data_IF_963576262043
#
_entry.id   IF_963576262043
#
_cell.length_a   1.000
_cell.length_b   1.000
_cell.length_c   1.000
_cell.angle_alpha   90.00
_cell.angle_beta   90.00
_cell.angle_gamma   90.00
#
_symmetry.space_group_name_H-M   'P 1'
#
loop_
_entity.id
_entity.type
_entity.pdbx_description
1 polymer ?
#
# COMPACT_ATOMS: atom_id res chain seq x y z
N UNK A 1 27.41 -17.36 -5.03
CA UNK A 1 26.52 -15.87 -5.02
C UNK A 1 25.94 -15.33 -6.63
N UNK A 2 24.92 -16.07 -6.81
CA UNK A 2 24.17 -14.88 -7.78
C UNK A 2 23.77 -13.38 -7.47
N UNK A 3 24.60 -12.97 -8.51
CA UNK A 3 24.29 -11.48 -8.39
C UNK A 3 23.08 -11.31 -8.94
N UNK A 4 22.65 -10.52 -7.50
CA UNK A 4 21.11 -10.00 -7.75
C UNK A 4 20.56 -8.99 -8.80
N UNK A 5 20.31 -9.01 -10.24
CA UNK A 5 19.93 -8.11 -10.94
C UNK A 5 18.80 -7.49 -10.76
N UNK A 6 18.92 -6.51 -10.70
CA UNK A 6 17.80 -5.41 -10.53
C UNK A 6 17.84 -4.96 -11.75
N UNK A 7 16.13 -4.54 -12.06
CA UNK A 7 15.92 -3.90 -13.43
C UNK A 7 15.38 -2.65 -12.99
N UNK A 8 14.81 -1.48 -13.17
CA UNK A 8 13.96 -0.37 -13.01
C UNK A 8 13.65 -0.34 -14.92
N UNK A 9 12.39 0.18 -14.33
CA UNK A 9 11.63 0.55 -15.48
C UNK A 9 10.54 1.71 -15.13
N UNK A 10 10.83 2.76 -15.97
CA UNK A 10 10.52 4.30 -16.09
C UNK A 10 9.76 4.71 -16.91
N UNK A 11 8.97 5.61 -16.90
CA UNK A 11 8.17 6.18 -17.48
C UNK A 11 6.89 6.70 -17.28
N UNK A 12 6.23 7.90 -17.75
CA UNK A 12 4.54 7.80 -17.41
C UNK A 12 3.64 7.03 -17.40
N UNK A 13 2.36 7.73 -16.86
CA UNK A 13 1.15 6.66 -17.27
C UNK A 13 0.94 6.20 -18.36
N UNK A 14 0.44 5.07 -18.71
CA UNK A 14 0.01 4.70 -20.41
C UNK A 14 1.43 4.20 -21.24
N UNK A 15 2.41 4.26 -21.09
CA UNK A 15 3.74 4.21 -21.44
C UNK A 15 3.90 2.50 -21.22
N UNK A 16 2.87 1.68 -20.73
CA UNK A 16 3.00 0.10 -20.81
C UNK A 16 3.95 -0.51 -19.98
N UNK A 17 4.27 0.52 -19.22
CA UNK A 17 5.02 -0.48 -17.99
C UNK A 17 4.67 -2.09 -17.34
N UNK A 18 3.19 -1.77 -16.79
CA UNK A 18 2.78 -2.99 -16.30
C UNK A 18 2.45 -4.17 -17.76
N UNK A 19 2.47 -4.25 -18.92
CA UNK A 19 2.55 -4.54 -19.95
C UNK A 19 4.05 -5.37 -20.06
N UNK A 20 4.72 -4.05 -19.64
CA UNK A 20 6.11 -4.92 -20.00
C UNK A 20 6.47 -5.59 -19.12
N UNK A 21 6.12 -5.25 -17.62
CA UNK A 21 6.27 -6.72 -16.57
C UNK A 21 5.25 -7.65 -16.60
N UNK A 22 4.51 -7.92 -17.19
CA UNK A 22 3.33 -9.12 -17.85
C UNK A 22 4.52 -9.74 -19.06
N UNK A 23 4.65 -9.15 -19.67
CA UNK A 23 5.35 -9.62 -20.89
C UNK A 23 6.71 -10.33 -20.55
N UNK A 24 7.47 -9.97 -19.18
CA UNK A 24 8.66 -10.64 -18.53
C UNK A 24 7.98 -11.84 -17.92
N UNK A 25 6.72 -11.64 -16.96
CA UNK A 25 6.03 -13.10 -16.44
C UNK A 25 5.92 -14.01 -17.29
N UNK A 26 5.54 -13.87 -18.60
CA UNK A 26 5.29 -14.43 -20.08
C UNK A 26 6.57 -15.01 -20.06
N UNK A 27 7.79 -14.61 -20.51
CA UNK A 27 9.28 -14.91 -20.63
C UNK A 27 9.50 -16.27 -19.47
N UNK A 28 9.12 -15.93 -18.39
CA UNK A 28 9.83 -16.84 -17.08
C UNK A 28 8.70 -17.53 -17.37
N UNK A 29 7.98 -17.85 -17.74
CA UNK A 29 6.99 -18.91 -17.88
C UNK A 29 7.12 -20.30 -18.79
N UNK A 30 8.04 -19.21 -20.32
CA UNK A 30 7.99 -19.82 -21.02
C UNK A 30 9.32 -20.89 -20.87
N UNK A 31 10.01 -20.03 -20.28
CA UNK A 31 11.24 -20.70 -19.76
C UNK A 31 11.02 -21.68 -18.76
N UNK A 32 9.70 -22.22 -18.30
CA UNK A 32 9.53 -23.68 -17.47
C UNK A 32 9.30 -22.89 -16.01
N UNK A 33 9.87 -21.64 -15.50
CA UNK A 33 9.90 -21.07 -14.10
C UNK A 33 8.46 -21.04 -13.60
N UNK A 34 7.91 -22.22 -12.15
CA UNK A 34 6.45 -22.24 -12.18
C UNK A 34 6.19 -20.70 -11.06
N UNK A 35 5.09 -20.51 -11.16
CA UNK A 35 4.26 -19.23 -10.59
C UNK A 35 5.20 -19.54 -9.15
N UNK A 36 4.64 -20.34 -8.18
CA UNK A 36 5.33 -20.80 -6.99
C UNK A 36 6.90 -19.60 -7.09
N UNK A 37 7.56 -19.90 -7.80
CA UNK A 37 9.00 -19.21 -7.74
C UNK A 37 8.81 -18.00 -8.46
N UNK A 38 7.74 -17.41 -8.37
CA UNK A 38 7.76 -16.05 -8.75
C UNK A 38 6.86 -15.21 -7.31
N UNK A 39 7.24 -14.38 -7.09
CA UNK A 39 6.80 -13.17 -6.42
C UNK A 39 5.87 -11.96 -7.12
N UNK A 40 4.82 -12.01 -7.41
CA UNK A 40 4.28 -11.01 -8.34
C UNK A 40 3.55 -9.83 -7.75
N UNK A 41 3.92 -8.86 -7.22
CA UNK A 41 3.22 -7.46 -6.47
C UNK A 41 3.07 -6.62 -7.68
N UNK A 42 1.82 -5.76 -7.31
CA UNK A 42 0.84 -5.05 -7.95
C UNK A 42 0.16 -3.63 -7.06
N UNK A 43 0.28 -2.68 -7.54
CA UNK A 43 -0.49 -1.47 -6.77
C UNK A 43 -2.30 -2.33 -6.95
N UNK A 44 -2.82 -2.65 -7.80
CA UNK A 44 -4.14 -2.92 -8.31
C UNK A 44 -4.23 -4.16 -8.41
N UNK A 45 -5.60 -4.92 -7.95
CA UNK A 45 -5.87 -6.21 -8.29
C UNK A 45 -6.35 -6.52 -10.14
N UNK A 46 -6.24 -5.61 -10.14
CA UNK A 46 -6.75 -6.03 -11.85
C UNK A 46 -5.46 -6.59 -12.24
N UNK A 47 -4.16 -5.95 -12.38
CA UNK A 47 -2.72 -6.30 -12.32
C UNK A 47 -2.96 -7.71 -12.35
N UNK A 48 -2.74 -7.81 -10.11
CA UNK A 48 -2.80 -9.54 -10.13
C UNK A 48 -3.82 -10.00 -10.97
N UNK A 49 -4.89 -9.64 -10.78
CA UNK A 49 -5.98 -10.60 -11.61
C UNK A 49 -5.45 -11.32 -12.96
N UNK A 50 -4.48 -10.15 -13.74
CA UNK A 50 -4.07 -10.17 -15.20
C UNK A 50 -3.09 -11.40 -14.96
N UNK A 51 -1.82 -10.87 -14.06
CA UNK A 51 -0.92 -12.06 -13.76
C UNK A 51 -1.15 -13.40 -13.58
N UNK A 52 -2.68 -13.47 -12.29
CA UNK A 52 -2.66 -14.77 -12.43
C UNK A 52 -3.59 -15.73 -13.32
N UNK A 53 -4.22 -15.00 -14.50
CA UNK A 53 -4.84 -15.38 -15.23
C UNK A 53 -3.65 -15.78 -16.71
N UNK A 54 -2.75 -14.92 -16.59
CA UNK A 54 -1.77 -15.42 -17.66
C UNK A 54 -1.00 -16.61 -17.24
N UNK A 55 -0.88 -16.98 -15.53
CA UNK A 55 -0.07 -17.90 -14.98
C UNK A 55 -1.11 -19.29 -15.22
N UNK A 56 -2.26 -18.89 -15.26
CA UNK A 56 -3.62 -20.10 -15.12
C UNK A 56 -3.54 -20.77 -16.97
N UNK A 57 -3.58 -20.12 -17.80
CA UNK A 57 -3.30 -20.21 -19.03
C UNK A 57 -2.15 -20.95 -19.98
N UNK A 58 -0.61 -20.46 -18.84
CA UNK A 58 -0.11 -21.35 -19.39
C UNK A 58 0.27 -22.58 -18.59
N UNK A 59 -0.26 -23.02 -17.66
CA UNK A 59 0.30 -24.22 -16.95
C UNK A 59 -1.61 -24.43 -16.55
N UNK A 60 -1.52 -26.09 -16.76
CA UNK A 60 -3.30 -27.01 -16.54
C UNK A 60 -3.14 -27.07 -15.21
N UNK A 61 -2.41 -27.40 -14.13
CA UNK A 61 -2.30 -27.81 -12.98
C UNK A 61 -1.62 -26.79 -11.66
N UNK A 62 -2.35 -25.55 -12.11
CA UNK A 62 -2.05 -24.32 -10.98
C UNK A 62 -3.03 -24.64 -9.77
N UNK A 63 -2.28 -24.83 -8.67
CA UNK A 63 -3.22 -24.64 -7.54
C UNK A 63 -3.08 -22.77 -7.10
N UNK A 64 -4.45 -22.60 -6.30
CA UNK A 64 -4.12 -21.02 -5.60
C UNK A 64 -3.32 -21.27 -4.54
N UNK A 65 -2.55 -21.94 -4.27
CA UNK A 65 -1.18 -21.98 -3.28
C UNK A 65 -0.56 -21.66 -4.12
N UNK A 66 -0.33 -22.52 -5.35
CA UNK A 66 1.19 -21.84 -6.58
C UNK A 66 0.97 -20.04 -6.71
N UNK A 67 -0.28 -19.74 -6.64
CA UNK A 67 -0.26 -18.16 -6.79
C UNK A 67 -0.17 -17.40 -5.85
N UNK A 68 -0.04 -18.01 -4.36
CA UNK A 68 0.11 -16.82 -3.02
C UNK A 68 0.51 -16.05 -3.19
N UNK A 69 1.88 -15.85 -3.97
CA UNK A 69 2.67 -14.56 -3.90
C UNK A 69 2.14 -13.67 -5.09
N UNK A 70 1.52 -14.18 -6.09
CA UNK A 70 0.86 -12.69 -6.84
C UNK A 70 -0.53 -12.15 -6.34
N UNK A 71 -0.04 -10.99 -5.70
CA UNK A 71 -1.23 -10.36 -4.89
C UNK A 71 -0.67 -8.76 -4.79
N UNK A 72 -1.56 -7.99 -4.47
CA UNK A 72 -1.17 -6.57 -4.24
C UNK A 72 -0.32 -6.63 -3.00
N UNK A 73 0.49 -5.26 -2.86
CA UNK A 73 1.85 -4.86 -2.20
C UNK A 73 1.03 -5.33 -0.40
N UNK A 74 -0.08 -4.16 0.04
CA UNK A 74 -0.73 -4.45 0.72
C UNK A 74 -1.19 -5.68 0.98
N UNK A 75 -1.74 -6.47 0.16
CA UNK A 75 -2.27 -7.66 1.01
C UNK A 75 -0.79 -8.60 1.37
N UNK A 76 0.12 -8.79 0.33
CA UNK A 76 1.36 -9.15 0.82
C UNK A 76 1.62 -8.56 2.09
N UNK A 77 1.85 -7.23 2.74
CA UNK A 77 2.47 -6.89 3.67
C UNK A 77 1.37 -7.12 5.08
N UNK A 78 0.04 -7.30 4.71
CA UNK A 78 -0.81 -7.88 5.60
C UNK A 78 -0.37 -9.24 5.99
N UNK A 79 0.14 -9.91 4.97
CA UNK A 79 0.15 -11.85 5.39
C UNK A 79 1.20 -11.40 6.80
N UNK A 80 1.95 -10.68 6.69
CA UNK A 80 3.06 -10.85 8.15
C UNK A 80 2.53 -9.95 9.58
N UNK A 81 1.26 -9.33 9.35
CA UNK A 81 0.62 -9.14 10.53
C UNK A 81 -0.96 -8.73 10.38
N UNK A 82 -1.69 -10.52 10.64
CA UNK A 82 -2.85 -10.98 10.38
C UNK A 82 -3.47 -10.53 11.84
N UNK A 83 -3.45 -9.52 12.69
CA UNK A 83 -3.44 -10.01 14.45
C UNK A 83 -4.66 -8.26 14.45
N UNK A 84 -4.61 -7.32 13.60
CA UNK A 84 -5.09 -6.32 13.26
C UNK A 84 -5.77 -6.14 12.75
N UNK A 85 -7.49 -5.24 12.49
CA UNK A 85 -8.05 -5.31 11.50
C UNK A 85 -7.68 -4.11 10.96
N UNK A 86 -8.37 -3.66 9.58
CA UNK A 86 -7.58 -2.45 9.21
C UNK A 86 -8.69 -1.12 9.33
N UNK A 87 -8.37 -0.31 9.43
CA UNK A 87 -9.28 0.96 9.30
C UNK A 87 -9.92 0.71 8.66
N UNK A 88 -11.31 0.89 8.70
CA UNK A 88 -12.20 1.40 7.30
C UNK A 88 -13.07 2.83 7.62
N UNK A 89 -12.68 3.38 6.53
CA UNK A 89 -12.91 4.84 6.12
C UNK A 89 -14.32 4.95 6.66
N UNK A 90 -15.27 4.40 6.43
CA UNK A 90 -16.79 4.73 6.48
C UNK A 90 -17.23 4.16 7.53
N UNK A 91 -16.58 3.49 8.39
CA UNK A 91 -17.15 3.17 9.91
C UNK A 91 -15.84 4.14 10.91
N UNK A 92 -15.25 3.76 10.95
CA UNK A 92 -13.81 4.17 12.22
C UNK A 92 -13.53 5.58 11.81
N UNK A 93 -13.57 5.97 10.70
CA UNK A 93 -13.47 7.39 10.81
C UNK A 93 -14.60 8.60 11.35
N UNK A 94 -15.51 7.67 11.00
CA UNK A 94 -16.93 8.71 11.87
C UNK A 94 -17.04 8.78 12.80
N UNK A 95 -16.37 7.00 13.87
CA UNK A 95 -16.76 7.59 15.23
C UNK A 95 -15.42 8.34 15.35
N UNK A 96 -13.88 8.42 15.15
CA UNK A 96 -13.16 9.24 15.27
C UNK A 96 -13.50 10.65 15.11
N UNK A 97 -14.13 11.13 14.08
CA UNK A 97 -14.59 12.06 14.07
C UNK A 97 -15.19 12.88 14.92
N UNK A 98 -16.24 11.71 15.77
CA UNK A 98 -17.43 12.35 16.85
C UNK A 98 -16.31 12.33 18.05
N UNK A 99 -15.59 11.43 18.08
CA UNK A 99 -14.90 11.91 19.39
C UNK A 99 -14.03 12.78 19.92
N UNK A 100 -13.90 13.40 18.49
CA UNK A 100 -12.54 14.96 18.42
C UNK A 100 -13.89 15.73 18.44
N UNK A 101 -14.93 16.05 18.06
CA UNK A 101 -15.62 17.07 17.42
C UNK A 101 -15.71 17.53 16.06
N UNK A 102 -15.35 16.55 15.00
CA UNK A 102 -14.49 17.24 13.71
C UNK A 102 -15.44 17.09 13.08
N UNK A 103 -15.75 17.68 11.95
CA UNK A 103 -16.58 17.50 10.39
C UNK A 103 -15.81 15.97 10.24
N UNK A 104 -17.25 15.56 9.40
CA UNK A 104 -17.10 13.78 8.81
C UNK A 104 -15.45 13.98 7.72
N UNK A 105 -15.01 12.81 8.12
CA UNK A 105 -13.27 12.75 7.42
C UNK A 105 -14.17 11.63 6.67
N UNK A 106 -13.80 11.79 5.12
CA UNK A 106 -13.67 11.14 4.25
C UNK A 106 -12.47 11.35 3.22
N UNK A 107 -12.50 10.56 2.48
CA UNK A 107 -11.79 10.75 1.21
C UNK A 107 -12.45 11.86 -0.08
N UNK A 108 -11.53 12.66 -0.44
CA UNK A 108 -12.07 13.31 -2.04
C UNK A 108 -10.96 13.44 -2.52
N UNK A 109 -11.52 14.26 -4.01
CA UNK A 109 -10.45 14.36 -5.39
C UNK A 109 -9.90 15.47 -5.00
N UNK A 110 -8.88 15.26 -4.87
CA UNK A 110 -7.88 16.81 -5.08
C UNK A 110 -7.21 16.50 -5.69
N UNK A 111 -6.47 17.16 -6.83
CA UNK A 111 -5.91 17.22 -8.19
C UNK A 111 -5.77 15.99 -8.88
N UNK A 112 -6.57 15.05 -8.87
CA UNK A 112 -6.46 13.51 -9.44
C UNK A 112 -6.54 12.22 -8.61
N UNK A 113 -5.69 13.12 -7.41
CA UNK A 113 -5.91 11.93 -6.05
C UNK A 113 -6.90 11.94 -5.38
N UNK A 114 -6.55 10.70 -4.57
CA UNK A 114 -7.72 10.56 -3.59
C UNK A 114 -6.75 10.43 -1.94
N UNK A 115 -7.07 11.86 -1.79
CA UNK A 115 -6.73 12.55 -0.14
C UNK A 115 -7.82 12.70 0.85
N UNK A 116 -7.73 12.68 2.07
CA UNK A 116 -8.65 13.31 3.35
C UNK A 116 -9.12 15.14 3.09
N UNK A 117 -10.15 14.63 3.27
CA UNK A 117 -10.81 16.30 3.37
C UNK A 117 -10.57 16.88 4.30
N UNK A 118 -9.57 16.24 5.66
CA UNK A 118 -8.90 17.12 6.76
C UNK A 118 -7.41 17.31 6.54
N UNK A 119 -6.89 18.61 6.81
CA UNK A 119 -5.56 18.82 6.56
C UNK A 119 -4.59 18.35 6.81
N UNK A 120 -4.53 18.19 8.33
CA UNK A 120 -4.05 17.20 9.28
C UNK A 120 -3.69 16.09 9.17
N UNK A 121 -4.71 14.98 8.84
CA UNK A 121 -4.44 13.81 7.90
C UNK A 121 -3.80 13.71 6.50
N UNK A 122 -3.75 14.70 5.94
CA UNK A 122 -3.33 14.96 4.15
C UNK A 122 -1.90 15.32 4.48
N UNK A 123 -1.41 16.09 5.34
CA UNK A 123 0.13 16.44 5.81
C UNK A 123 0.77 15.08 6.42
N UNK A 124 -0.05 14.38 7.19
CA UNK A 124 0.06 13.09 8.42
C UNK A 124 0.47 11.72 6.49
N UNK A 125 -0.67 11.93 6.33
CA UNK A 125 -0.46 10.90 5.23
C UNK A 125 0.85 11.26 4.29
N UNK A 126 0.72 12.20 3.83
CA UNK A 126 2.21 12.82 3.06
C UNK A 126 3.58 12.65 3.70
N UNK A 127 3.43 13.14 4.93
CA UNK A 127 4.90 12.45 5.43
C UNK A 127 5.40 11.21 5.64
N UNK A 128 4.22 10.39 6.13
CA UNK A 128 4.79 8.83 5.95
C UNK A 128 5.14 8.36 4.92
N UNK A 129 4.47 8.47 3.59
CA UNK A 129 4.37 8.48 2.26
C UNK A 129 6.02 8.80 1.81
N UNK A 130 6.28 9.89 2.16
CA UNK A 130 7.73 10.46 2.19
C UNK A 130 8.82 9.84 3.10
N UNK A 131 8.42 9.16 3.81
CA UNK A 131 9.52 8.61 5.09
C UNK A 131 9.79 10.24 5.89
N UNK A 132 9.22 11.01 5.78
CA UNK A 132 9.67 12.41 6.51
C UNK A 132 8.81 12.21 7.77
N UNK A 133 9.40 13.07 9.03
CA UNK A 133 8.91 13.67 10.07
C UNK A 133 7.36 14.59 10.11
N UNK A 134 6.30 14.40 9.95
CA UNK A 134 5.02 15.21 10.62
C UNK A 134 4.88 16.70 10.36
N UNK A 135 5.90 16.93 11.42
CA UNK A 135 6.20 18.12 11.67
C UNK A 135 6.98 18.99 10.64
N UNK A 136 7.70 17.92 10.03
CA UNK A 136 9.02 19.11 9.03
C UNK A 136 7.97 19.30 7.71
N UNK A 137 7.11 18.18 7.48
CA UNK A 137 6.12 18.33 5.96
C UNK A 137 5.24 19.52 6.36
N UNK A 138 4.89 19.65 7.78
CA UNK A 138 4.19 21.10 8.27
C UNK A 138 4.73 22.05 7.95
N UNK A 139 5.66 22.20 8.05
CA UNK A 139 6.60 23.32 8.18
C UNK A 139 6.85 23.87 7.19
N UNK A 140 7.50 22.87 6.22
CA UNK A 140 7.91 22.87 4.13
C UNK A 140 6.54 23.32 3.92
N UNK A 141 5.48 22.78 4.03
CA UNK A 141 3.75 23.25 3.29
C UNK A 141 3.46 24.46 3.68
N UNK A 142 4.21 25.60 4.24
CA UNK A 142 3.58 26.49 5.14
C UNK A 142 2.01 26.75 4.80
N UNK A 143 1.43 25.31 5.31
CA UNK A 143 -0.27 25.85 5.60
C UNK A 143 -0.66 26.65 6.59
N UNK A 144 -1.35 27.67 6.31
CA UNK A 144 -2.39 28.53 7.21
C UNK A 144 -3.58 27.94 7.27
N UNK A 145 -4.15 26.82 6.79
CA UNK A 145 -5.33 26.25 6.97
C UNK A 145 -5.47 25.27 7.96
N UNK A 146 -4.49 25.50 8.91
CA UNK A 146 -4.75 24.65 10.00
C UNK A 146 -3.90 25.29 11.49
N UNK A 147 -3.98 25.28 12.17
CA UNK A 147 -3.24 25.77 13.44
C UNK A 147 -2.17 24.44 14.25
N UNK A 148 -0.95 24.67 13.85
CA UNK A 148 -0.24 23.83 14.90
C UNK A 148 -0.81 22.95 15.68
N UNK A 149 -1.56 23.65 16.57
CA UNK A 149 -1.32 23.12 18.03
C UNK A 149 -2.96 21.86 17.70
N UNK A 150 -3.43 22.35 16.48
CA UNK A 150 -4.84 21.52 16.16
C UNK A 150 -4.35 20.32 15.69
N UNK A 151 -3.08 20.88 14.05
CA UNK A 151 -2.44 19.35 13.81
C UNK A 151 -2.29 18.57 14.91
N UNK A 152 -1.45 18.72 15.60
CA UNK A 152 -0.44 17.74 16.51
C UNK A 152 -1.25 17.42 17.19
N UNK A 153 -2.59 17.88 17.73
CA UNK A 153 -3.96 17.11 18.45
C UNK A 153 -4.28 16.51 17.36
N UNK A 154 -4.77 15.92 15.91
CA UNK A 154 -5.66 15.45 15.43
C UNK A 154 -4.83 14.17 15.16
N UNK A 155 -3.28 14.81 14.82
CA UNK A 155 -2.38 13.36 14.34
C UNK A 155 -2.05 12.50 15.73
N UNK A 156 -1.59 13.17 16.97
CA UNK A 156 -1.59 12.23 18.18
C UNK A 156 -3.08 11.25 18.60
N UNK A 157 -4.30 12.00 18.48
CA UNK A 157 -5.36 11.06 18.72
C UNK A 157 -5.63 10.71 17.33
N UNK A 158 -5.21 10.57 16.24
CA UNK A 158 -5.24 9.09 15.18
C UNK A 158 -4.37 8.52 15.85
N UNK A 159 -3.16 8.32 16.08
CA UNK A 159 -2.16 7.58 16.47
C UNK A 159 -2.53 7.11 17.33
N UNK A 160 -3.13 7.09 18.89
CA UNK A 160 -3.69 6.69 19.52
C UNK A 160 -4.82 5.67 19.25
N UNK A 161 -6.44 6.11 18.41
CA UNK A 161 -6.83 5.67 17.80
C UNK A 161 -6.52 4.38 17.36
N UNK A 162 -4.89 4.41 16.55
CA UNK A 162 -4.77 3.02 16.19
C UNK A 162 -3.85 1.97 16.84
N UNK A 163 -3.11 2.88 18.03
CA UNK A 163 -2.55 1.72 18.63
C UNK A 163 -2.88 0.32 19.61
N UNK A 164 -4.24 0.35 19.66
CA UNK A 164 -4.70 -0.96 20.39
C UNK A 164 -5.25 -1.95 19.51
N UNK A 165 -5.88 -1.69 18.28
CA UNK A 165 -6.78 -2.63 17.77
C UNK A 165 -6.78 -2.19 16.31
N UNK A 166 -6.28 -1.72 15.76
CA UNK A 166 -6.36 -1.15 14.51
C UNK A 166 -5.01 -0.51 13.27
N UNK A 167 -4.77 -1.18 11.90
CA UNK A 167 -3.46 -0.54 11.30
C UNK A 167 -4.43 0.34 10.00
N UNK A 168 -3.90 1.19 9.64
CA UNK A 168 -4.25 1.86 8.08
C UNK A 168 -3.14 1.66 7.19
N UNK A 169 -3.48 1.66 5.80
CA UNK A 169 -2.61 1.30 4.86
C UNK A 169 -0.92 1.22 4.90
N UNK A 170 -1.01 2.47 5.19
CA UNK A 170 0.86 2.79 5.31
C UNK A 170 1.43 2.13 6.57
N UNK A 171 0.86 1.84 7.61
CA UNK A 171 1.25 1.09 8.66
C UNK A 171 1.16 -0.35 8.05
N UNK A 172 1.15 -1.04 7.15
CA UNK A 172 1.12 -2.73 6.93
C UNK A 172 1.95 -2.31 5.79
N UNK A 173 2.80 -1.40 5.29
CA UNK A 173 3.69 -1.46 4.86
C UNK A 173 5.33 -1.10 5.76
N UNK A 174 5.21 0.12 6.64
CA UNK A 174 6.36 0.38 7.62
C UNK A 174 6.35 -0.87 8.43
N UNK A 175 5.10 -1.47 8.86
CA UNK A 175 5.76 -2.44 9.91
C UNK A 175 6.65 -4.20 9.00
N UNK A 176 6.21 -4.23 7.80
CA UNK A 176 6.47 -5.22 7.05
C UNK A 176 8.65 -4.50 6.59
N UNK A 177 8.20 -3.42 6.42
CA UNK A 177 9.77 -2.71 6.32
C UNK A 177 10.33 -2.72 7.53
N UNK A 178 10.15 -2.79 8.68
CA UNK A 178 10.25 -3.07 9.98
C UNK A 178 10.99 -4.51 10.33
N UNK A 179 9.90 -5.34 9.94
CA UNK A 179 9.59 -6.62 10.88
C UNK A 179 9.39 -7.70 10.33
N UNK A 180 9.55 -7.36 8.50
CA UNK A 180 8.67 -8.56 7.33
C UNK A 180 9.89 -9.47 7.17
N UNK A 181 8.99 -10.19 6.43
CA UNK A 181 10.06 -11.45 5.66
C UNK A 181 9.97 -11.89 4.57
N UNK A 182 11.23 -11.99 3.69
CA UNK A 182 10.98 -12.21 2.02
C UNK A 182 9.88 -13.05 1.71
N UNK A 183 9.48 -13.06 0.42
CA UNK A 183 8.54 -14.21 0.17
C UNK A 183 9.15 -15.45 -0.13
N UNK A 184 8.49 -16.19 0.69
CA UNK A 184 8.96 -18.03 0.34
C UNK A 184 8.77 -18.19 -1.03
N UNK A 185 9.79 -18.41 -1.62
CA UNK A 185 10.02 -18.40 -2.84
C UNK A 185 10.16 -20.81 -2.94
N UNK A 186 9.42 -21.13 -3.54
CA UNK A 186 9.79 -23.24 -3.92
C UNK A 186 10.89 -22.92 -4.47
#
# INVERSE_FOLDING_TARGET
MLKQKTIKIYGPPGTGKTTTLLNKLDRLFARGIKPYQIAYLSFTNKAVNEAKQRAANKFTDISEEDLRNFRTIHSFCRQNFKTKPVIDPEVDMVEFAQVLGLPKLQFEKYNGQRVWNDWSLRIYDKARNMLMHPDDVYKEEKIKRVVYAKFRLIIEAYEEFKVDHRVDFTDMIEEYLEKGKPPKLK
#
